data_IF_617062468364
#
_entry.id   IF_617062468364
#
_cell.length_a   1.000
_cell.length_b   1.000
_cell.length_c   1.000
_cell.angle_alpha   90.00
_cell.angle_beta   90.00
_cell.angle_gamma   90.00
#
_symmetry.space_group_name_H-M   'P 1'
#
loop_
_entity.id
_entity.type
_entity.pdbx_description
1 polymer ?
#
# COMPACT_ATOMS: atom_id res chain seq x y z
N UNK A 1 -34.89 12.85 7.68
CA UNK A 1 -34.94 11.52 7.28
C UNK A 1 -33.69 10.30 7.78
N UNK A 2 -33.64 9.87 8.53
CA UNK A 2 -32.68 8.46 9.11
C UNK A 2 -31.75 8.01 8.14
N UNK A 3 -30.82 8.35 7.57
CA UNK A 3 -29.92 7.69 6.70
C UNK A 3 -29.76 5.44 7.32
N UNK A 4 -30.24 5.16 6.56
CA UNK A 4 -29.99 4.15 7.15
C UNK A 4 -28.53 2.89 6.65
N UNK A 5 -27.53 3.23 7.73
CA UNK A 5 -26.19 2.64 7.29
C UNK A 5 -26.86 0.96 6.24
N UNK A 6 -25.83 0.65 5.54
CA UNK A 6 -26.35 -0.38 4.94
C UNK A 6 -26.47 -1.79 5.48
N UNK A 7 -27.33 -2.45 5.98
CA UNK A 7 -26.89 -3.52 6.70
C UNK A 7 -26.07 -4.67 5.63
N UNK A 8 -24.81 -4.97 5.71
CA UNK A 8 -24.18 -5.69 5.26
C UNK A 8 -24.91 -7.25 5.20
N UNK A 9 -25.90 -7.92 4.68
CA UNK A 9 -25.70 -8.88 4.85
C UNK A 9 -24.65 -10.16 4.98
N UNK A 10 -24.72 -11.22 5.90
CA UNK A 10 -23.19 -11.80 6.05
C UNK A 10 -23.33 -12.74 4.73
N UNK A 11 -22.33 -12.65 4.42
CA UNK A 11 -22.22 -13.29 2.48
C UNK A 11 -22.57 -14.96 3.39
N UNK A 12 -22.76 -15.62 1.86
CA UNK A 12 -23.18 -16.99 2.57
C UNK A 12 -21.56 -17.81 2.69
N UNK A 13 -22.30 -18.34 3.86
CA UNK A 13 -20.72 -19.37 4.37
C UNK A 13 -20.15 -19.87 3.40
N UNK A 14 -18.98 -19.19 2.85
CA UNK A 14 -17.70 -20.25 2.67
C UNK A 14 -17.81 -21.31 2.43
N UNK A 15 -17.54 -22.46 2.05
CA UNK A 15 -17.60 -23.79 2.01
C UNK A 15 -16.15 -23.56 2.84
N UNK A 16 -16.35 -24.51 4.12
CA UNK A 16 -15.04 -24.39 5.17
C UNK A 16 -13.77 -24.87 4.53
N UNK A 17 -12.33 -24.01 4.50
CA UNK A 17 -11.34 -24.07 3.19
C UNK A 17 -11.04 -25.58 4.42
N UNK A 18 -10.85 -26.40 3.99
CA UNK A 18 -9.74 -27.81 4.12
C UNK A 18 -8.20 -27.46 4.52
N UNK A 19 -7.85 -26.43 3.63
CA UNK A 19 -6.45 -26.35 3.77
C UNK A 19 -5.95 -25.41 4.74
N UNK A 20 -5.58 -26.19 5.40
CA UNK A 20 -4.40 -26.01 6.44
C UNK A 20 -3.84 -24.41 6.51
N UNK A 21 -3.89 -23.45 7.37
CA UNK A 21 -3.09 -21.88 7.63
C UNK A 21 -1.60 -21.97 7.31
N UNK A 22 -1.50 -21.04 6.42
CA UNK A 22 -0.29 -20.51 6.40
C UNK A 22 0.55 -20.17 7.10
N UNK A 23 -0.08 -19.59 7.78
CA UNK A 23 0.27 -19.08 8.90
C UNK A 23 -1.32 -18.99 10.45
N UNK A 24 -0.30 -19.85 11.30
CA UNK A 24 -1.37 -20.09 12.52
C UNK A 24 -1.72 -18.93 13.59
N UNK A 25 -1.37 -18.31 13.35
CA UNK A 25 -1.21 -16.83 14.02
C UNK A 25 -0.89 -15.39 13.45
N UNK A 26 -1.73 -14.69 12.97
CA UNK A 26 -1.58 -13.28 12.41
C UNK A 26 -2.40 -12.80 13.17
N UNK A 27 -1.11 -11.96 13.01
CA UNK A 27 -1.34 -10.37 14.05
C UNK A 27 -0.94 -9.23 12.72
N UNK A 28 -2.55 -7.93 13.17
CA UNK A 28 -2.52 -6.84 12.14
C UNK A 28 -2.34 -5.92 13.12
N UNK A 29 -1.34 -4.81 12.54
CA UNK A 29 -1.41 -4.02 13.25
C UNK A 29 -1.98 -2.52 12.28
N UNK A 30 -3.16 -1.85 12.62
CA UNK A 30 -3.39 -1.04 11.62
C UNK A 30 -4.83 -1.87 10.94
N UNK A 31 -6.37 -1.65 11.36
CA UNK A 31 -7.27 -1.92 10.79
C UNK A 31 -8.21 -1.00 10.04
N UNK A 32 -7.61 -0.75 9.02
CA UNK A 32 -7.72 0.32 8.39
C UNK A 32 -8.39 -0.73 7.25
N UNK A 33 -8.35 0.15 5.60
CA UNK A 33 -8.79 -0.36 4.90
C UNK A 33 -7.87 -1.65 4.31
N UNK A 34 -6.59 -1.75 4.20
CA UNK A 34 -5.64 -2.28 4.38
C UNK A 34 -5.56 -3.69 5.02
N UNK A 35 -5.66 -3.02 6.01
CA UNK A 35 -5.28 -4.10 7.20
C UNK A 35 -6.51 -4.61 7.57
N UNK A 36 -7.90 -4.33 7.43
CA UNK A 36 -9.04 -4.71 7.67
C UNK A 36 -9.34 -5.81 6.31
N UNK A 37 -9.14 -5.38 4.98
CA UNK A 37 -9.05 -6.37 4.04
C UNK A 37 -8.41 -7.58 4.07
N UNK A 38 -7.27 -7.61 4.39
CA UNK A 38 -5.88 -8.89 5.07
C UNK A 38 -6.64 -9.56 6.05
N UNK A 39 -7.34 -8.93 7.17
CA UNK A 39 -8.12 -9.64 8.13
C UNK A 39 -9.40 -10.53 7.76
N UNK A 40 -10.23 -9.76 7.09
CA UNK A 40 -11.78 -10.97 6.85
C UNK A 40 -11.22 -11.33 5.37
N UNK A 41 -10.07 -11.71 4.64
CA UNK A 41 -9.46 -12.78 3.60
C UNK A 41 -8.98 -14.20 4.46
N UNK A 42 -7.91 -13.92 5.38
CA UNK A 42 -7.40 -14.40 6.26
C UNK A 42 -8.28 -15.07 6.77
N UNK A 43 -9.77 -14.72 7.74
CA UNK A 43 -11.01 -15.22 8.28
C UNK A 43 -11.42 -15.95 6.90
N UNK A 44 -11.64 -15.99 6.15
CA UNK A 44 -12.27 -16.59 5.09
C UNK A 44 -11.84 -17.39 4.61
N UNK A 45 -10.16 -17.84 4.14
CA UNK A 45 -9.37 -18.77 3.86
C UNK A 45 -9.22 -19.55 4.64
N UNK A 46 -9.09 -19.35 6.12
CA UNK A 46 -8.58 -19.88 6.78
C UNK A 46 -9.05 -20.10 8.36
N UNK A 47 -10.18 -20.33 8.45
CA UNK A 47 -11.47 -20.45 9.73
C UNK A 47 -10.56 -20.96 10.95
N UNK A 48 -9.60 -21.73 10.39
CA UNK A 48 -8.48 -22.38 12.04
C UNK A 48 -7.24 -21.38 12.32
N UNK A 49 -7.39 -20.71 11.37
CA UNK A 49 -6.14 -19.63 11.57
C UNK A 49 -6.78 -18.49 13.02
N UNK A 50 -5.54 -18.05 13.85
CA UNK A 50 -5.90 -17.16 14.91
C UNK A 50 -5.51 -15.51 14.29
N UNK A 51 -6.55 -14.79 13.95
CA UNK A 51 -6.52 -13.28 13.07
C UNK A 51 -6.27 -12.49 14.32
N UNK A 52 -5.07 -11.78 14.83
CA UNK A 52 -5.22 -10.90 16.25
C UNK A 52 -5.04 -9.34 15.71
N UNK A 53 -5.76 -8.55 15.66
CA UNK A 53 -6.22 -7.01 15.09
C UNK A 53 -5.68 -6.27 16.64
N UNK A 54 -4.32 -5.33 15.99
CA UNK A 54 -4.52 -4.08 16.65
C UNK A 54 -4.49 -2.38 16.42
N UNK A 55 -5.32 -1.91 16.77
CA UNK A 55 -6.03 -0.65 16.56
C UNK A 55 -6.30 0.13 18.15
N UNK A 56 -7.30 1.22 17.61
CA UNK A 56 -7.64 1.83 18.41
C UNK A 56 -9.30 1.08 18.89
N UNK A 57 -9.55 1.49 20.01
CA UNK A 57 -10.49 0.92 20.19
C UNK A 57 -12.38 0.90 19.66
N UNK A 58 -12.57 2.09 18.68
CA UNK A 58 -13.70 2.05 18.24
C UNK A 58 -13.87 1.40 16.82
N UNK A 59 -12.17 1.21 16.40
CA UNK A 59 -11.98 0.37 15.16
C UNK A 59 -11.66 -1.32 15.55
N UNK A 60 -11.30 -1.52 16.32
CA UNK A 60 -11.58 -2.82 17.37
C UNK A 60 -12.89 -3.55 17.40
N UNK A 61 -13.81 -2.79 18.42
CA UNK A 61 -14.76 -2.83 18.47
C UNK A 61 -16.12 -3.28 17.05
N UNK A 62 -15.82 -2.67 15.86
CA UNK A 62 -15.98 -2.21 14.52
C UNK A 62 -15.04 -3.52 13.79
N UNK A 63 -14.01 -4.02 13.90
CA UNK A 63 -13.98 -5.47 13.57
C UNK A 63 -14.17 -6.36 14.34
N UNK A 64 -14.15 -6.65 15.48
CA UNK A 64 -14.87 -7.80 16.14
C UNK A 64 -16.64 -8.00 15.51
N UNK A 65 -17.66 -7.08 15.62
CA UNK A 65 -18.54 -7.13 14.82
C UNK A 65 -18.68 -7.62 13.42
N UNK A 66 -17.60 -7.20 12.50
CA UNK A 66 -17.58 -7.75 11.30
C UNK A 66 -16.73 -9.08 11.49
N UNK A 67 -16.84 -9.75 12.16
CA UNK A 67 -16.17 -11.14 12.54
C UNK A 67 -14.37 -11.16 11.72
N UNK A 68 -13.64 -9.78 11.08
CA UNK A 68 -12.51 -9.70 10.92
C UNK A 68 -11.75 -10.29 11.58
N UNK A 69 -11.56 -10.23 13.32
CA UNK A 69 -10.87 -10.39 14.11
C UNK A 69 -11.18 -11.75 14.68
N UNK A 70 -10.38 -12.56 16.09
CA UNK A 70 -10.58 -13.38 16.91
C UNK A 70 -9.90 -12.71 18.20
N UNK A 71 -9.02 -11.89 17.88
CA UNK A 71 -8.38 -11.13 19.72
C UNK A 71 -8.43 -9.71 19.20
N UNK A 72 -8.73 -8.61 19.88
CA UNK A 72 -8.64 -7.35 19.72
C UNK A 72 -7.77 -6.85 20.59
N UNK A 73 -6.85 -5.85 20.66
CA UNK A 73 -6.22 -5.34 21.84
C UNK A 73 -5.18 -4.04 21.36
N UNK A 74 -5.35 -2.44 21.94
CA UNK A 74 -4.34 -1.44 21.63
C UNK A 74 -3.28 -1.65 21.64
N UNK A 75 -2.47 -2.33 22.41
CA UNK A 75 -1.34 -2.89 22.80
C UNK A 75 -0.24 -3.97 21.51
N UNK A 76 0.94 -4.28 21.55
CA UNK A 76 1.19 -5.04 20.73
C UNK A 76 1.63 -6.21 21.50
N UNK A 77 1.61 -6.22 22.92
CA UNK A 77 1.64 -7.49 23.54
C UNK A 77 0.62 -8.68 23.02
N UNK A 78 0.29 -8.16 22.73
CA UNK A 78 -1.38 -9.64 22.15
C UNK A 78 -0.84 -10.30 21.45
N UNK A 79 0.49 -9.68 20.52
CA UNK A 79 1.20 -10.66 19.08
C UNK A 79 2.06 -11.30 19.56
N UNK A 80 2.27 -12.03 21.24
CA UNK A 80 3.65 -12.15 21.64
C UNK A 80 4.05 -13.70 20.92
N UNK A 81 2.85 -14.44 20.50
CA UNK A 81 2.88 -15.59 19.83
C UNK A 81 2.44 -15.42 18.27
N UNK A 82 2.75 -14.26 17.69
CA UNK A 82 2.21 -14.63 16.53
C UNK A 82 3.13 -14.44 15.44
N UNK A 83 2.98 -16.06 14.04
CA UNK A 83 4.08 -16.13 13.48
C UNK A 83 3.83 -15.44 12.33
N UNK A 84 3.21 -14.44 11.94
CA UNK A 84 3.09 -13.46 10.97
C UNK A 84 2.70 -12.44 11.88
N UNK A 85 3.53 -10.99 11.35
CA UNK A 85 2.93 -10.06 11.63
C UNK A 85 3.12 -9.02 10.53
N UNK A 86 1.76 -7.95 10.01
CA UNK A 86 1.41 -7.20 9.27
C UNK A 86 1.40 -5.67 9.67
N UNK A 87 2.07 -5.22 9.53
CA UNK A 87 2.02 -3.33 9.95
C UNK A 87 1.16 -2.55 8.60
N UNK A 88 0.18 -2.22 9.27
CA UNK A 88 -0.82 -1.96 8.44
C UNK A 88 -1.09 -0.30 8.35
N UNK A 89 -0.36 0.17 9.29
CA UNK A 89 -0.75 1.93 9.44
C UNK A 89 0.01 2.41 8.76
N UNK A 90 -0.20 3.85 8.88
CA UNK A 90 0.54 4.97 8.42
C UNK A 90 2.09 4.30 8.13
N UNK A 91 2.53 4.60 7.11
CA UNK A 91 4.48 4.47 7.25
C UNK A 91 4.86 4.91 8.07
N UNK A 92 4.93 6.07 8.83
CA UNK A 92 5.77 6.59 9.81
C UNK A 92 5.26 6.09 11.11
N UNK A 93 4.00 5.67 11.29
CA UNK A 93 3.54 4.77 12.67
C UNK A 93 3.97 3.28 12.90
N UNK A 94 4.21 2.36 11.29
CA UNK A 94 4.66 1.29 11.41
C UNK A 94 6.14 1.65 11.64
N UNK A 95 6.90 1.79 10.94
CA UNK A 95 8.35 2.85 11.34
C UNK A 95 8.42 2.58 13.00
N UNK A 96 7.99 3.62 13.51
CA UNK A 96 7.74 3.84 15.45
C UNK A 96 7.78 2.20 16.03
N UNK A 97 6.31 1.91 15.45
CA UNK A 97 5.61 0.62 15.98
C UNK A 97 6.77 -0.87 15.81
N UNK A 98 7.39 -0.72 14.98
CA UNK A 98 8.41 -1.59 14.67
C UNK A 98 9.44 -1.58 15.57
N UNK A 99 9.72 -0.86 16.03
CA UNK A 99 10.97 -0.40 17.24
C UNK A 99 10.47 -1.59 18.61
N UNK A 100 9.22 -1.30 18.71
CA UNK A 100 8.75 -2.14 19.73
C UNK A 100 8.51 -3.33 19.79
N UNK A 101 8.60 -4.14 18.48
CA UNK A 101 8.49 -5.62 18.15
C UNK A 101 9.29 -5.94 19.12
N UNK A 102 10.52 -6.40 19.24
CA UNK A 102 11.03 -7.21 20.04
C UNK A 102 10.79 -7.69 21.63
N UNK A 103 10.34 -5.96 21.87
CA UNK A 103 9.89 -6.18 23.47
C UNK A 103 8.97 -7.29 23.62
N UNK A 104 7.81 -7.32 22.53
CA UNK A 104 6.36 -7.85 22.40
C UNK A 104 6.15 -9.17 21.84
N UNK A 105 6.86 -9.31 20.29
CA UNK A 105 7.03 -10.44 19.87
C UNK A 105 8.19 -12.14 20.54
N UNK A 106 7.84 -12.59 21.23
CA UNK A 106 8.92 -13.68 21.67
C UNK A 106 9.47 -14.41 21.00
N UNK A 107 8.39 -15.07 20.01
CA UNK A 107 8.13 -16.06 18.74
C UNK A 107 8.88 -15.96 17.85
N UNK A 108 10.13 -16.33 17.04
CA UNK A 108 10.50 -16.20 15.57
C UNK A 108 8.91 -15.96 14.79
N UNK A 109 9.36 -15.32 13.55
CA UNK A 109 8.25 -14.49 13.05
C UNK A 109 8.70 -14.05 11.91
N UNK A 110 7.50 -13.84 11.03
CA UNK A 110 7.47 -13.68 9.49
C UNK A 110 7.02 -12.20 9.94
N UNK A 111 7.90 -10.96 9.35
CA UNK A 111 7.10 -9.80 9.48
C UNK A 111 7.12 -9.05 8.43
N UNK A 112 5.95 -7.96 7.89
CA UNK A 112 5.88 -7.34 7.09
C UNK A 112 4.84 -6.33 7.15
N UNK A 113 5.29 -5.20 6.13
CA UNK A 113 4.04 -3.98 6.21
C UNK A 113 3.54 -3.82 5.15
N UNK A 114 2.56 -3.03 4.82
CA UNK A 114 1.87 -2.62 3.63
C UNK A 114 1.94 -1.36 3.13
N UNK A 115 3.11 -0.40 3.49
CA UNK A 115 3.22 0.85 3.47
C UNK A 115 3.40 1.74 1.86
N UNK A 116 3.04 2.81 1.69
CA UNK A 116 3.42 3.10 0.66
C UNK A 116 4.79 3.69 -0.49
N UNK A 117 5.84 3.44 0.89
CA UNK A 117 7.25 3.71 0.73
C UNK A 117 8.21 2.65 1.39
N UNK A 118 9.57 1.90 0.71
CA UNK A 118 9.76 1.14 1.57
C UNK A 118 10.86 1.59 2.29
N UNK A 119 11.99 2.46 2.08
CA UNK A 119 13.37 3.08 2.39
C UNK A 119 13.39 2.80 4.15
N UNK A 120 12.56 4.07 4.11
CA UNK A 120 13.05 4.16 6.02
C UNK A 120 12.49 2.95 6.32
N UNK A 121 11.23 1.69 6.10
CA UNK A 121 10.98 0.75 7.03
C UNK A 121 11.71 -0.41 6.95
N UNK A 122 12.25 -0.39 5.75
CA UNK A 122 13.58 -1.48 5.59
C UNK A 122 14.71 -1.09 6.03
N UNK A 123 15.43 -0.15 6.56
CA UNK A 123 16.38 0.32 7.33
C UNK A 123 16.23 0.56 8.90
N UNK A 124 14.66 0.72 9.54
CA UNK A 124 14.22 0.34 10.48
C UNK A 124 14.58 -0.94 10.94
N UNK A 125 13.97 -1.74 9.90
CA UNK A 125 13.94 -3.17 9.91
C UNK A 125 15.16 -3.97 10.06
N UNK A 126 16.21 -3.29 9.26
CA UNK A 126 17.73 -3.88 9.86
C UNK A 126 17.89 -3.99 11.30
N UNK A 127 17.43 -3.40 12.29
CA UNK A 127 17.62 -3.25 13.58
C UNK A 127 17.09 -4.95 14.59
N UNK A 128 16.21 -5.09 14.04
CA UNK A 128 15.45 -6.21 14.22
C UNK A 128 16.39 -7.27 14.97
N UNK A 129 15.86 -8.49 15.71
CA UNK A 129 17.01 -9.39 15.84
C UNK A 129 16.72 -10.57 15.08
N UNK A 130 17.38 -11.53 15.18
CA UNK A 130 17.67 -12.59 13.52
C UNK A 130 16.45 -13.82 13.91
N UNK A 131 15.44 -13.54 14.81
CA UNK A 131 14.63 -14.48 15.42
C UNK A 131 12.99 -13.69 14.20
N UNK A 132 13.49 -12.36 13.78
CA UNK A 132 12.49 -11.64 12.61
C UNK A 132 12.72 -11.76 10.93
N UNK A 133 11.88 -12.24 10.24
CA UNK A 133 12.32 -12.44 8.83
C UNK A 133 11.72 -10.95 8.26
N UNK A 134 12.24 -9.76 8.35
CA UNK A 134 11.28 -8.99 7.42
C UNK A 134 11.27 -9.02 5.88
N UNK A 135 10.32 -8.71 5.85
CA UNK A 135 10.01 -8.62 4.10
C UNK A 135 8.81 -7.16 3.82
N UNK A 136 9.74 -6.11 2.97
CA UNK A 136 8.65 -5.06 2.88
C UNK A 136 7.68 -5.64 2.04
N UNK A 137 6.30 -5.00 2.05
CA UNK A 137 5.12 -5.38 1.37
C UNK A 137 4.35 -4.36 0.72
N UNK A 138 3.69 -4.17 -0.65
CA UNK A 138 3.15 -3.56 -1.23
C UNK A 138 1.77 -3.50 -2.02
N UNK A 139 0.85 -3.80 -1.18
CA UNK A 139 -0.42 -4.42 -2.27
C UNK A 139 -0.60 -2.75 -2.70
N UNK A 140 -0.06 -2.97 -4.44
CA UNK A 140 -1.55 -2.00 -5.08
C UNK A 140 -2.43 -1.90 -5.63
N UNK A 141 -3.10 -1.84 -4.10
CA UNK A 141 -4.30 -1.48 -4.58
C UNK A 141 -4.93 -0.72 -3.18
N UNK A 142 -6.28 -0.20 -3.23
CA UNK A 142 -6.91 0.71 -2.52
C UNK A 142 -8.49 0.94 -3.43
N UNK A 143 -9.07 1.66 -2.57
CA UNK A 143 -10.44 2.16 -3.03
C UNK A 143 -10.61 3.61 -2.70
N UNK A 144 -11.71 4.22 -3.30
CA UNK A 144 -12.10 5.71 -3.25
C UNK A 144 -11.93 6.64 -1.51
N UNK A 145 -12.44 5.72 -0.44
CA UNK A 145 -12.32 5.62 0.71
C UNK A 145 -11.60 4.92 1.93
N UNK A 146 -10.51 5.14 3.07
CA UNK A 146 -10.46 4.33 3.82
C UNK A 146 -11.12 4.13 4.75
N UNK A 147 -10.93 3.27 5.93
CA UNK A 147 -11.22 2.72 6.81
C UNK A 147 -11.81 1.26 6.84
N UNK A 148 -12.05 0.59 8.02
CA UNK A 148 -12.32 -0.90 8.28
C UNK A 148 -13.35 -0.78 7.16
N UNK A 149 -14.52 -0.04 7.17
CA UNK A 149 -15.83 0.00 6.41
C UNK A 149 -16.13 -0.34 5.11
N UNK A 150 -14.99 0.21 4.56
CA UNK A 150 -14.45 -0.12 3.29
C UNK A 150 -13.25 -1.58 2.76
N UNK A 151 -13.35 -2.09 4.39
CA UNK A 151 -12.65 -3.40 3.81
C UNK A 151 -13.63 -4.12 3.25
N UNK A 152 -12.84 -5.18 2.42
CA UNK A 152 -13.08 -6.32 2.09
C UNK A 152 -12.16 -7.18 1.48
N UNK A 153 -12.82 -8.36 1.47
CA UNK A 153 -11.89 -9.73 1.28
C UNK A 153 -11.09 -10.15 0.36
N UNK A 154 -11.90 -9.51 -1.18
CA UNK A 154 -11.59 -9.37 -2.64
C UNK A 154 -10.43 -8.18 -2.80
N UNK A 155 -10.54 -7.44 -2.15
CA UNK A 155 -9.38 -6.25 -2.34
C UNK A 155 -8.41 -6.46 -3.16
N UNK A 156 -7.29 -7.32 -3.19
CA UNK A 156 -6.08 -8.11 -3.46
C UNK A 156 -6.55 -8.74 -4.78
N UNK A 157 -7.60 -9.22 -5.51
CA UNK A 157 -7.79 -10.07 -6.46
C UNK A 157 -7.13 -9.40 -7.81
N UNK A 158 -6.62 -10.04 -8.05
CA UNK A 158 -5.88 -9.76 -9.33
C UNK A 158 -4.43 -8.54 -9.64
N UNK A 159 -4.62 -8.04 -7.97
CA UNK A 159 -3.67 -6.73 -8.19
C UNK A 159 -2.64 -6.83 -7.61
N UNK A 160 -1.45 -6.38 -8.23
CA UNK A 160 0.04 -6.49 -7.80
C UNK A 160 0.50 -6.03 -6.37
N UNK A 161 1.02 -7.25 -5.97
CA UNK A 161 1.58 -6.84 -4.25
C UNK A 161 3.32 -6.80 -4.50
N UNK A 162 4.18 -5.75 -3.88
CA UNK A 162 5.63 -5.45 -4.25
C UNK A 162 5.46 -5.94 -2.80
N UNK A 163 6.69 -6.98 -2.95
CA UNK A 163 7.46 -7.91 -1.94
C UNK A 163 8.83 -7.42 -2.02
N UNK A 164 9.49 -6.74 -0.98
CA UNK A 164 10.64 -6.36 -0.98
C UNK A 164 11.93 -6.84 0.32
N UNK A 165 12.00 -8.15 -0.18
CA UNK A 165 13.38 -8.74 0.87
C UNK A 165 14.24 -8.14 1.24
N UNK A 166 14.95 -8.76 2.60
CA UNK A 166 16.10 -8.11 2.87
C UNK A 166 17.35 -8.53 1.38
N UNK A 167 17.88 -7.68 1.58
CA UNK A 167 19.42 -8.08 0.41
C UNK A 167 18.92 -7.66 -0.68
N UNK A 168 17.40 -7.58 -1.34
CA UNK A 168 17.27 -7.36 -2.72
C UNK A 168 17.29 -5.86 -3.20
N UNK A 169 18.60 -5.69 -3.22
CA UNK A 169 19.17 -4.17 -3.59
C UNK A 169 19.28 -4.87 -5.10
N UNK A 170 18.29 -3.74 -6.37
CA UNK A 170 18.03 -4.03 -7.16
C UNK A 170 18.77 -4.62 -8.14
N UNK A 171 18.75 -5.69 -8.99
CA UNK A 171 19.50 -6.44 -10.48
C UNK A 171 19.92 -4.83 -10.23
N UNK A 172 21.28 -4.54 -9.44
CA UNK A 172 22.14 -3.58 -10.48
C UNK A 172 22.20 -3.83 -11.98
N UNK A 173 22.19 -3.22 -12.95
CA UNK A 173 22.68 -3.18 -13.96
C UNK A 173 23.98 -3.52 -14.28
N UNK A 174 25.38 -3.23 -13.07
CA UNK A 174 26.33 -3.27 -12.72
C UNK A 174 26.88 -5.13 -12.28
N UNK A 175 25.52 -6.14 -12.00
CA UNK A 175 25.97 -7.15 -11.44
C UNK A 175 26.85 -7.31 -10.35
N UNK A 176 26.77 -6.50 -9.75
CA UNK A 176 27.16 -6.60 -8.27
C UNK A 176 26.40 -7.42 -7.38
N UNK A 177 26.67 -8.89 -7.18
CA UNK A 177 25.66 -9.74 -6.52
C UNK A 177 26.13 -9.34 -5.10
N UNK A 178 24.57 -9.23 -4.53
CA UNK A 178 24.05 -8.97 -3.04
C UNK A 178 24.26 -10.33 -2.76
N UNK A 179 24.65 -10.23 -1.08
CA UNK A 179 24.83 -11.40 -0.38
C UNK A 179 23.46 -12.53 -0.47
N UNK A 180 24.15 -13.56 -1.11
CA UNK A 180 22.78 -14.71 -1.22
C UNK A 180 21.74 -14.77 0.07
N UNK A 181 20.27 -14.81 0.51
CA UNK A 181 19.32 -15.02 1.44
C UNK A 181 20.09 -16.17 1.91
N UNK A 182 19.69 -16.58 3.39
CA UNK A 182 19.70 -17.34 4.28
C UNK A 182 18.42 -18.65 4.04
N UNK A 183 18.85 -19.95 4.37
CA UNK A 183 17.68 -20.58 3.66
C UNK A 183 16.29 -20.14 4.42
N UNK A 184 16.13 -19.67 5.42
CA UNK A 184 15.44 -19.56 6.38
C UNK A 184 14.55 -17.66 5.86
N UNK A 185 15.33 -17.00 5.34
CA UNK A 185 14.86 -15.90 4.55
C UNK A 185 14.40 -16.36 3.48
N UNK A 186 14.85 -17.31 2.41
CA UNK A 186 13.87 -18.02 1.58
C UNK A 186 12.80 -18.31 2.00
N UNK A 187 12.95 -19.74 2.94
CA UNK A 187 11.36 -19.75 3.93
C UNK A 187 10.57 -18.76 3.82
N UNK A 188 10.71 -18.06 4.83
CA UNK A 188 10.34 -16.73 4.90
C UNK A 188 8.93 -16.24 3.42
N UNK A 189 10.30 -15.67 2.91
CA UNK A 189 9.54 -15.39 1.42
C UNK A 189 8.72 -16.31 0.33
N UNK A 190 9.02 -17.12 0.87
CA UNK A 190 8.07 -18.36 -0.08
C UNK A 190 7.06 -18.74 0.89
N UNK A 191 6.97 -18.66 1.87
CA UNK A 191 5.70 -18.60 2.72
C UNK A 191 4.53 -17.17 2.62
N UNK A 192 5.36 -15.97 2.87
CA UNK A 192 4.72 -14.59 2.63
C UNK A 192 4.37 -14.42 1.33
N UNK A 193 4.70 -15.10 0.08
CA UNK A 193 4.33 -15.54 -0.98
C UNK A 193 3.05 -15.45 -1.57
N UNK A 194 3.22 -16.91 -0.85
CA UNK A 194 2.14 -18.56 -0.93
C UNK A 194 1.12 -17.77 -0.26
N UNK A 195 0.98 -16.61 1.16
CA UNK A 195 0.13 -16.22 1.94
C UNK A 195 -0.36 -14.89 0.98
N UNK A 196 0.07 -13.69 0.01
CA UNK A 196 0.05 -12.94 -0.98
C UNK A 196 -1.22 -13.37 -1.66
N UNK A 197 -0.44 -14.70 -2.26
CA UNK A 197 -0.99 -15.34 -3.63
C UNK A 197 -2.28 -15.79 -3.33
N UNK A 198 -2.42 -16.46 -1.88
CA UNK A 198 -3.51 -17.24 -1.51
C UNK A 198 -4.97 -15.82 -1.30
N UNK A 199 -4.10 -14.34 -1.10
CA UNK A 199 -5.22 -13.16 -0.73
C UNK A 199 -6.10 -12.96 -2.19
N UNK A 200 -5.60 -13.54 -3.33
CA UNK A 200 -5.36 -13.23 -4.43
C UNK A 200 -4.72 -12.34 -5.38
N UNK A 201 -3.50 -11.78 -4.49
CA UNK A 201 -2.48 -10.84 -5.00
C UNK A 201 -1.73 -11.70 -6.64
N UNK A 202 -1.76 -10.24 -6.97
CA UNK A 202 0.40 -11.09 -7.81
C UNK A 202 1.39 -10.57 -7.33
N UNK A 203 1.94 -11.02 -6.70
CA UNK A 203 3.19 -10.94 -5.82
C UNK A 203 4.27 -10.92 -6.54
N UNK A 204 5.38 -9.62 -6.81
CA UNK A 204 6.25 -9.36 -7.55
C UNK A 204 7.00 -8.74 -6.74
N UNK A 205 8.48 -9.60 -6.80
CA UNK A 205 9.98 -9.16 -6.47
C UNK A 205 10.47 -7.69 -6.97
N UNK A 206 10.63 -6.53 -6.09
CA UNK A 206 11.57 -5.79 -6.49
C UNK A 206 12.81 -5.34 -5.28
N UNK A 207 14.03 -4.56 -5.84
CA UNK A 207 14.45 -4.17 -4.87
C UNK A 207 14.31 -2.44 -4.07
N UNK A 208 14.32 -2.09 -2.57
CA UNK A 208 14.01 -0.81 -2.19
C UNK A 208 14.41 0.03 -2.87
N UNK A 209 15.30 0.53 -3.99
CA UNK A 209 15.78 1.69 -4.37
C UNK A 209 15.07 1.61 -5.54
N UNK A 210 14.71 0.63 -6.41
CA UNK A 210 13.71 0.79 -7.66
C UNK A 210 12.10 0.43 -6.96
N UNK A 211 11.65 0.32 -6.36
CA UNK A 211 10.30 0.14 -5.46
C UNK A 211 9.94 2.09 -5.36
N UNK A 212 10.81 2.70 -4.38
CA UNK A 212 10.47 3.94 -4.57
C UNK A 212 10.44 4.88 -5.43
N UNK A 213 11.61 4.33 -6.42
CA UNK A 213 11.81 5.56 -8.06
C UNK A 213 10.72 4.93 -8.23
N UNK A 214 9.97 3.89 -8.56
CA UNK A 214 9.03 3.47 -9.61
C UNK A 214 7.62 3.87 -8.81
N UNK A 215 7.29 3.93 -7.30
CA UNK A 215 6.39 4.76 -6.94
C UNK A 215 6.38 6.09 -6.69
N UNK A 216 7.51 6.34 -6.87
CA UNK A 216 7.49 7.99 -7.56
C UNK A 216 6.56 8.76 -8.86
N UNK A 217 6.99 7.69 -9.93
CA UNK A 217 6.73 8.27 -10.79
C UNK A 217 5.00 7.38 -11.39
N UNK A 218 4.47 5.93 -10.72
CA UNK A 218 3.66 5.28 -10.94
C UNK A 218 2.56 6.21 -9.99
N UNK A 219 2.76 6.42 -8.93
CA UNK A 219 1.99 6.85 -7.93
C UNK A 219 2.20 8.39 -7.62
N UNK A 220 3.18 8.85 -7.00
CA UNK A 220 3.34 10.05 -6.31
C UNK A 220 2.92 11.24 -7.02
N UNK A 221 3.75 10.71 -8.21
CA UNK A 221 3.69 12.09 -9.18
C UNK A 221 2.34 12.21 -9.39
N UNK A 222 1.65 11.67 -10.11
CA UNK A 222 0.32 11.61 -11.39
C UNK A 222 -0.75 12.02 -9.18
N UNK A 223 -0.54 11.85 -8.37
CA UNK A 223 -1.10 12.60 -7.08
C UNK A 223 -1.11 13.70 -6.72
N UNK A 224 0.28 14.49 -6.91
CA UNK A 224 0.62 15.22 -6.65
C UNK A 224 0.44 16.33 -7.60
N UNK A 225 0.44 16.01 -8.74
CA UNK A 225 0.08 17.00 -10.21
C UNK A 225 -1.63 17.16 -10.54
N UNK A 226 -2.09 15.93 -9.82
CA UNK A 226 -3.83 16.01 -9.58
C UNK A 226 -4.53 16.96 -9.05
N UNK A 227 -3.49 16.85 -7.48
CA UNK A 227 -3.54 18.06 -6.09
C UNK A 227 -3.16 19.05 -7.20
N UNK A 228 -2.50 19.44 -7.28
CA UNK A 228 -1.85 21.27 -7.91
C UNK A 228 -2.59 21.68 -9.44
N UNK A 229 -3.00 20.55 -9.82
CA UNK A 229 -3.71 21.43 -10.96
C UNK A 229 -5.27 21.15 -10.68
N UNK A 230 -6.25 20.72 -9.93
CA UNK A 230 -7.54 20.80 -9.11
C UNK A 230 -7.31 22.68 -8.65
N UNK A 231 -6.30 23.00 -7.90
CA UNK A 231 -5.77 23.73 -6.95
C UNK A 231 -5.90 25.05 -8.12
N UNK A 232 -5.02 25.12 -8.73
CA UNK A 232 -4.69 25.69 -9.80
C UNK A 232 -6.37 26.38 -10.64
N UNK A 233 -6.93 25.04 -10.93
CA UNK A 233 -8.13 25.15 -11.66
C UNK A 233 -9.08 26.23 -10.62
N UNK A 234 -9.28 25.38 -9.48
CA UNK A 234 -10.26 25.71 -8.49
C UNK A 234 -9.96 27.42 -8.15
N UNK A 235 -8.63 27.95 -7.72
CA UNK A 235 -8.48 29.07 -7.34
C UNK A 235 -8.92 30.23 -9.14
N UNK A 236 -8.81 29.49 -9.91
CA UNK A 236 -8.52 30.52 -11.14
C UNK A 236 -9.82 30.86 -11.81
N UNK A 237 -11.14 29.99 -11.54
CA UNK A 237 -12.39 30.01 -12.19
C UNK A 237 -13.17 29.91 -11.00
N UNK A 238 -13.30 29.21 -9.81
CA UNK A 238 -14.14 29.53 -8.86
C UNK A 238 -15.08 28.39 -8.84
N UNK A 239 -16.35 28.54 -7.81
CA UNK A 239 -17.62 27.57 -8.18
C UNK A 239 -18.10 27.82 -9.38
N UNK A 240 -18.05 29.04 -9.29
CA UNK A 240 -19.24 28.73 -11.33
C UNK A 240 -18.41 28.22 -12.23
N UNK A 241 -17.35 28.30 -12.57
CA UNK A 241 -16.61 28.27 -13.37
C UNK A 241 -16.52 26.70 -13.35
N UNK A 242 -16.37 26.18 -12.14
CA UNK A 242 -16.42 24.59 -11.88
C UNK A 242 -17.40 24.11 -12.08
N UNK A 243 -18.80 24.51 -12.11
CA UNK A 243 -20.02 23.82 -12.87
C UNK A 243 -20.03 23.42 -13.71
N UNK A 244 -18.82 24.41 -15.01
CA UNK A 244 -18.86 24.13 -16.53
C UNK A 244 -18.01 23.04 -16.31
N UNK A 245 -17.29 22.43 -15.52
CA UNK A 245 -16.18 21.35 -15.72
C UNK A 245 -16.87 20.23 -16.57
N UNK A 246 -16.42 20.00 -17.40
CA UNK A 246 -16.77 18.03 -18.06
C UNK A 246 -15.32 17.10 -17.64
N UNK A 247 -16.17 16.14 -18.33
CA UNK A 247 -15.12 14.66 -18.07
C UNK A 247 -13.96 14.93 -17.81
N UNK A 248 -12.69 15.89 -18.83
CA UNK A 248 -12.01 15.74 -18.97
C UNK A 248 -10.97 16.69 -17.36
N UNK A 249 -11.50 16.96 -17.32
CA UNK A 249 -11.01 17.68 -15.57
C UNK A 249 -11.43 17.00 -14.80
N UNK A 250 -12.40 16.06 -14.33
CA UNK A 250 -12.97 15.13 -13.52
C UNK A 250 -12.31 13.88 -13.75
N UNK A 251 -11.88 13.23 -14.40
CA UNK A 251 -11.00 12.14 -15.02
C UNK A 251 -9.30 12.94 -14.20
N UNK A 252 -8.93 14.12 -15.19
CA UNK A 252 -7.67 14.01 -14.85
C UNK A 252 -7.10 14.25 -13.22
N UNK A 253 -8.29 14.73 -12.68
CA UNK A 253 -8.18 15.25 -11.01
C UNK A 253 -8.50 14.59 -10.14
N UNK A 254 -9.17 13.19 -10.76
CA UNK A 254 -9.79 12.20 -9.65
C UNK A 254 -9.18 11.94 -8.17
N UNK A 255 -7.74 11.77 -8.56
CA UNK A 255 -6.97 11.72 -7.62
C UNK A 255 -6.92 12.92 -6.30
N UNK A 256 -7.06 14.49 -6.13
CA UNK A 256 -7.17 14.96 -6.09
C UNK A 256 -8.27 15.34 -4.03
N UNK A 257 -9.19 14.11 -4.64
CA UNK A 257 -9.76 13.86 -3.13
C UNK A 257 -9.44 13.20 -2.31
N UNK A 258 -7.96 12.84 -2.51
CA UNK A 258 -6.97 12.19 -1.60
C UNK A 258 -7.02 12.65 -0.16
N UNK A 259 -6.96 12.50 0.88
CA UNK A 259 -6.39 12.61 2.27
C UNK A 259 -5.05 13.08 2.46
N UNK A 260 -5.19 14.31 2.99
CA UNK A 260 -3.64 14.50 2.94
C UNK A 260 -2.74 14.57 3.77
N UNK A 261 -3.37 13.74 5.09
CA UNK A 261 -2.54 12.95 6.05
C UNK A 261 -1.66 12.18 5.55
N UNK A 262 -2.24 11.12 4.73
CA UNK A 262 -1.42 9.75 4.18
C UNK A 262 -0.35 10.60 3.26
N UNK A 263 -0.82 11.52 2.14
CA UNK A 263 0.05 12.52 1.37
C UNK A 263 1.37 13.13 2.36
N UNK A 264 1.13 13.51 3.22
CA UNK A 264 2.37 14.30 4.61
C UNK A 264 3.27 12.76 4.70
N UNK A 265 2.77 11.71 4.67
CA UNK A 265 3.80 10.64 5.48
C UNK A 265 4.55 10.11 3.99
N UNK A 266 3.75 9.92 2.93
CA UNK A 266 4.52 9.06 1.81
C UNK A 266 5.28 10.47 1.15
N UNK A 267 5.00 11.53 1.21
CA UNK A 267 6.15 12.55 0.20
C UNK A 267 6.97 13.06 1.35
N UNK A 268 7.38 12.60 3.03
CA UNK A 268 8.02 13.27 3.74
C UNK A 268 9.03 11.26 3.87
N UNK A 269 8.61 10.38 2.77
CA UNK A 269 9.63 9.06 3.14
C UNK A 269 10.12 8.73 2.15
N UNK A 270 9.29 9.89 1.04
CA UNK A 270 10.13 9.29 -0.31
C UNK A 270 10.52 10.68 -1.34
N UNK A 271 10.69 11.81 -0.32
CA UNK A 271 10.99 13.04 -0.89
C UNK A 271 12.03 13.10 -2.40
N UNK A 272 13.39 12.27 -1.73
CA UNK A 272 14.26 12.24 -3.02
C UNK A 272 14.30 11.49 -4.00
N UNK A 273 13.23 10.59 -4.33
CA UNK A 273 12.95 10.62 -5.59
C UNK A 273 11.80 11.22 -6.02
N UNK A 274 10.58 11.48 -5.33
CA UNK A 274 10.05 12.69 -6.11
C UNK A 274 10.07 13.75 -6.32
N UNK A 275 10.96 14.42 -5.74
CA UNK A 275 11.86 15.53 -6.22
C UNK A 275 12.21 15.72 -7.79
N UNK A 276 12.75 15.11 -7.57
CA UNK A 276 13.45 14.54 -8.77
C UNK A 276 12.43 14.22 -9.90
N UNK A 277 11.24 13.42 -9.75
CA UNK A 277 9.94 13.51 -10.86
C UNK A 277 9.33 14.69 -11.10
N UNK A 278 9.30 15.31 -9.65
CA UNK A 278 8.71 16.80 -10.10
C UNK A 278 9.14 17.92 -10.84
N UNK A 279 10.34 17.54 -10.69
CA UNK A 279 11.23 18.62 -11.48
C UNK A 279 11.30 18.44 -12.96
N UNK A 280 11.23 16.89 -13.31
CA UNK A 280 11.38 16.42 -14.73
C UNK A 280 10.24 17.15 -15.42
N UNK A 281 8.67 17.22 -14.93
CA UNK A 281 7.71 17.33 -14.86
C UNK A 281 7.85 18.97 -14.98
N UNK A 282 7.62 19.72 -14.06
CA UNK A 282 8.05 21.05 -14.66
C UNK A 282 8.83 21.43 -15.44
N UNK A 283 10.09 20.77 -15.94
CA UNK A 283 10.80 21.11 -16.88
C UNK A 283 10.14 20.79 -18.31
N UNK A 284 9.39 19.95 -18.50
CA UNK A 284 7.90 19.38 -19.59
C UNK A 284 7.20 20.49 -19.54
N UNK A 285 6.97 20.90 -18.70
CA UNK A 285 5.69 21.75 -18.18
C UNK A 285 6.25 23.11 -18.76
N UNK A 286 7.61 23.60 -18.74
CA UNK A 286 7.71 25.01 -19.11
C UNK A 286 8.41 24.73 -20.81
N UNK A 287 8.41 23.34 -21.45
CA UNK A 287 8.61 23.67 -23.10
C UNK A 287 7.83 23.71 -23.05
N UNK A 288 6.41 22.71 -23.06
CA UNK A 288 5.28 23.23 -23.33
C UNK A 288 4.89 24.43 -23.31
N UNK A 289 4.71 25.33 -22.22
CA UNK A 289 4.61 26.98 -22.61
C UNK A 289 5.27 27.75 -23.38
N UNK A 290 6.74 27.49 -23.69
CA UNK A 290 7.63 28.36 -24.64
C UNK A 290 6.54 27.55 -26.23
N UNK A 291 6.79 26.42 -26.19
CA UNK A 291 5.79 25.94 -27.58
C UNK A 291 4.98 26.55 -28.10
N UNK A 292 3.98 27.26 -27.08
CA UNK A 292 2.77 27.71 -27.17
C UNK A 292 2.34 28.24 -28.43
N UNK A 293 3.35 29.46 -28.93
CA UNK A 293 3.04 30.15 -30.14
C UNK A 293 3.08 29.50 -31.28
N UNK A 294 4.00 28.86 -31.15
CA UNK A 294 4.31 27.96 -32.49
C UNK A 294 3.81 26.69 -32.55
N UNK A 295 3.76 25.55 -31.58
CA UNK A 295 3.25 24.63 -31.57
C UNK A 295 4.15 23.10 -32.39
N UNK A 296 5.64 23.38 -32.58
CA UNK A 296 6.07 22.34 -33.22
C UNK A 296 6.84 21.17 -32.57
N UNK A 297 7.11 21.60 -31.20
CA UNK A 297 7.13 20.07 -29.99
C UNK A 297 5.76 19.96 -29.53
N UNK A 298 4.59 20.51 -29.67
CA UNK A 298 3.29 19.78 -28.84
C UNK A 298 2.74 18.54 -29.76
N UNK A 299 3.07 18.72 -30.79
CA UNK A 299 2.84 17.59 -31.42
C UNK A 299 3.67 16.20 -31.43
N UNK A 300 5.07 16.35 -30.88
CA UNK A 300 5.74 15.14 -30.69
C UNK A 300 5.21 15.07 -28.96
N UNK A 301 4.82 15.64 -28.43
CA UNK A 301 4.58 15.40 -26.73
C UNK A 301 3.49 14.71 -26.33
N UNK A 302 2.56 15.23 -27.55
CA UNK A 302 1.43 14.30 -27.68
C UNK A 302 1.45 12.83 -28.27
N UNK A 303 2.44 12.65 -29.15
CA UNK A 303 2.65 11.55 -30.23
C UNK A 303 3.17 10.69 -28.99
N UNK A 304 4.28 10.69 -28.40
CA UNK A 304 4.60 10.12 -27.74
C UNK A 304 4.19 9.93 -26.13
N UNK A 305 3.29 10.54 -25.39
CA UNK A 305 2.25 10.45 -24.77
C UNK A 305 1.35 9.61 -25.12
N UNK A 306 0.75 9.87 -26.10
CA UNK A 306 -0.45 8.73 -26.55
C UNK A 306 0.49 7.42 -26.78
N UNK A 307 1.34 7.13 -27.44
CA UNK A 307 2.64 5.30 -27.44
C UNK A 307 2.56 5.12 -25.90
N UNK A 308 2.97 5.90 -24.80
CA UNK A 308 3.12 5.34 -23.79
C UNK A 308 1.43 4.94 -23.08
N UNK A 309 0.43 5.78 -23.18
CA UNK A 309 -0.59 5.37 -22.85
C UNK A 309 -1.26 4.48 -23.41
N UNK A 310 -1.06 4.23 -24.52
CA UNK A 310 -1.30 2.37 -24.43
C UNK A 310 -0.90 1.39 -23.81
N UNK A 311 0.51 1.62 -23.67
CA UNK A 311 1.23 0.71 -22.63
C UNK A 311 0.47 0.20 -21.47
N UNK A 312 -0.97 1.06 -20.61
CA UNK A 312 -1.23 1.50 -19.53
C UNK A 312 -2.63 0.13 -20.02
N UNK A 313 -2.59 -1.51 -19.33
CA UNK A 313 -3.85 -2.04 -19.46
C UNK A 313 -4.94 -1.73 -18.25
N UNK A 314 -6.26 -1.71 -18.43
CA UNK A 314 -6.86 -1.54 -18.21
C UNK A 314 -7.19 -2.62 -16.99
#
# INVERSE_FOLDING_TARGET
MPDFLPVVQPGRPFPASTTPPIFDKIGIVGLGLIGGSIALAARQLWPKALVIGVDNKDVLETAMRLHAIDVAADDLIVLAEADLVIFAAPVKTNIALLVDLDDNVRQPAVVTDTGSTKRGIMDAAGALPPRFTFIGGHPLAGAAQGGLEHARPDLFSGRPWLLVPEGARGVSLDGARGRQPSDAASAAVAKLTEFVTALGAVPRMMGVQEHDRLLAFLSHLPQLTASALMQVVGDAVGQEGLALAGRGLADTTRLASSPADIWRDITATNADEIGPALDELIARLQELRRDLPDGDKLADVFTDAARWRRGIKK
#
